data_IF_296447942020
#
_entry.id   IF_296447942020
#
_cell.length_a   1.000
_cell.length_b   1.000
_cell.length_c   1.000
_cell.angle_alpha   90.00
_cell.angle_beta   90.00
_cell.angle_gamma   90.00
#
_symmetry.space_group_name_H-M   'P 1'
#
loop_
_entity.id
_entity.type
_entity.pdbx_description
1 polymer ?
#
# COMPACT_ATOMS: atom_id res chain seq x y z
N UNK A 1 -22.25 -27.58 13.40
CA UNK A 1 -22.23 -27.15 12.01
C UNK A 1 -20.77 -26.95 10.95
N UNK A 2 -20.17 -26.49 11.22
CA UNK A 2 -18.49 -26.30 10.86
C UNK A 2 -17.66 -27.21 10.83
N UNK A 3 -17.99 -28.10 11.90
CA UNK A 3 -17.43 -29.16 12.46
C UNK A 3 -17.56 -30.44 11.15
N UNK A 4 -18.65 -30.69 11.01
CA UNK A 4 -18.99 -31.53 9.76
C UNK A 4 -18.93 -30.56 8.68
N UNK A 5 -18.59 -29.42 8.08
CA UNK A 5 -18.47 -28.75 7.13
C UNK A 5 -16.32 -29.23 7.20
N UNK A 6 -16.18 -28.73 7.84
CA UNK A 6 -14.33 -29.35 8.35
C UNK A 6 -14.46 -30.96 7.57
N UNK A 7 -15.38 -31.60 8.53
CA UNK A 7 -14.45 -33.00 8.12
C UNK A 7 -15.18 -33.40 6.55
N UNK A 8 -16.49 -32.67 5.70
CA UNK A 8 -16.53 -33.43 4.20
C UNK A 8 -15.33 -32.27 3.26
N UNK A 9 -14.77 -31.26 3.53
CA UNK A 9 -13.67 -30.77 3.21
C UNK A 9 -12.38 -31.46 3.10
N UNK A 10 -12.08 -32.08 4.27
CA UNK A 10 -11.15 -33.28 4.73
C UNK A 10 -10.99 -34.36 4.09
N UNK A 11 -12.21 -34.65 3.42
CA UNK A 11 -12.81 -36.18 3.43
C UNK A 11 -12.22 -35.76 1.41
N UNK A 12 -12.17 -34.80 1.29
CA UNK A 12 -12.29 -34.50 -0.23
C UNK A 12 -10.64 -34.04 -0.73
N UNK A 13 -10.09 -33.52 0.66
CA UNK A 13 -8.92 -32.55 0.66
C UNK A 13 -7.97 -33.02 1.35
N UNK A 14 -7.35 -34.29 1.80
CA UNK A 14 -7.19 -34.40 2.97
C UNK A 14 -5.86 -33.70 3.82
N UNK A 15 -4.86 -32.74 2.65
CA UNK A 15 -3.99 -31.97 3.07
C UNK A 15 -4.63 -30.56 2.79
N UNK A 16 -5.87 -30.39 3.22
CA UNK A 16 -6.61 -28.95 3.14
C UNK A 16 -5.75 -27.98 4.26
N UNK A 17 -4.94 -26.79 4.01
CA UNK A 17 -4.61 -25.87 4.75
C UNK A 17 -5.18 -25.20 5.65
N UNK A 18 -7.02 -24.93 5.49
CA UNK A 18 -7.82 -24.52 6.49
C UNK A 18 -8.15 -22.91 5.53
N UNK A 19 -8.66 -21.99 6.35
CA UNK A 19 -9.77 -20.97 6.14
C UNK A 19 -8.76 -19.70 5.91
N UNK A 20 -9.08 -19.02 4.99
CA UNK A 20 -9.05 -17.32 4.35
C UNK A 20 -10.12 -17.00 5.12
N UNK A 21 -10.49 -15.46 6.50
CA UNK A 21 -11.43 -15.56 6.17
C UNK A 21 -11.54 -13.58 6.61
N UNK A 22 -12.16 -13.00 6.13
CA UNK A 22 -12.59 -11.38 5.97
C UNK A 22 -13.74 -11.26 6.70
N UNK A 23 -14.24 -10.87 7.65
CA UNK A 23 -15.40 -10.77 8.45
C UNK A 23 -15.90 -9.02 9.01
N UNK A 24 -16.70 -8.93 8.98
CA UNK A 24 -16.91 -7.55 9.81
C UNK A 24 -16.62 -6.42 8.73
N UNK A 25 -16.29 -6.48 7.36
CA UNK A 25 -15.67 -5.61 6.73
C UNK A 25 -16.18 -5.39 5.28
N UNK A 26 -16.62 -4.17 5.00
CA UNK A 26 -17.43 -3.98 3.70
C UNK A 26 -17.90 -4.26 3.12
N UNK A 27 -19.11 -4.52 4.69
CA UNK A 27 -20.86 -5.17 4.42
C UNK A 27 -20.51 -7.07 4.31
N UNK A 28 -19.21 -7.30 4.61
CA UNK A 28 -19.11 -8.87 4.83
C UNK A 28 -19.53 -9.29 6.50
N UNK A 29 -20.54 -10.58 6.50
CA UNK A 29 -20.95 -11.04 7.76
C UNK A 29 -20.03 -10.78 8.63
N UNK A 30 -20.07 -10.80 9.71
CA UNK A 30 -18.84 -11.97 10.92
C UNK A 30 -19.53 -11.70 12.41
N UNK A 31 -18.56 -12.09 13.22
CA UNK A 31 -18.87 -12.14 14.59
C UNK A 31 -19.88 -11.35 15.50
N UNK A 32 -19.54 -9.90 14.88
CA UNK A 32 -19.93 -8.69 15.44
C UNK A 32 -21.53 -8.33 15.58
N UNK A 33 -21.79 -9.21 14.32
CA UNK A 33 -23.23 -8.69 13.49
C UNK A 33 -24.34 -10.07 14.85
N UNK A 34 -23.70 -10.28 15.54
CA UNK A 34 -24.00 -11.45 16.58
C UNK A 34 -23.12 -10.89 18.01
N UNK A 35 -22.91 -9.85 18.08
CA UNK A 35 -22.47 -9.68 19.68
C UNK A 35 -21.54 -10.40 20.04
N UNK A 36 -20.53 -10.65 19.30
CA UNK A 36 -19.51 -11.46 19.58
C UNK A 36 -17.94 -10.78 18.57
N UNK A 37 -16.27 -11.04 19.10
CA UNK A 37 -15.55 -10.55 19.12
C UNK A 37 -15.31 -11.30 18.04
N UNK A 38 -13.90 -10.76 17.36
CA UNK A 38 -12.96 -11.32 16.34
C UNK A 38 -12.66 -12.64 16.92
N UNK A 39 -11.69 -12.98 18.14
CA UNK A 39 -11.46 -14.13 18.29
C UNK A 39 -12.63 -14.79 18.85
N UNK A 40 -13.72 -14.91 19.37
CA UNK A 40 -14.91 -16.23 19.43
C UNK A 40 -15.19 -16.47 17.76
N UNK A 41 -14.96 -15.54 16.44
CA UNK A 41 -15.72 -16.15 15.52
C UNK A 41 -14.53 -17.21 14.99
N UNK A 42 -12.97 -16.56 14.91
CA UNK A 42 -11.93 -17.37 14.79
C UNK A 42 -11.56 -18.48 15.67
N UNK A 43 -11.97 -18.51 16.78
CA UNK A 43 -11.75 -19.64 17.50
C UNK A 43 -13.03 -20.58 17.50
N UNK A 44 -14.07 -20.51 16.74
CA UNK A 44 -15.16 -21.30 16.36
C UNK A 44 -14.62 -22.12 15.10
N UNK A 45 -14.34 -21.24 14.17
CA UNK A 45 -13.91 -22.06 12.98
C UNK A 45 -12.22 -23.05 13.40
N UNK A 46 -11.46 -22.29 14.15
CA UNK A 46 -10.11 -23.44 14.35
C UNK A 46 -10.47 -24.54 15.07
N UNK A 47 -11.30 -24.42 16.06
CA UNK A 47 -11.92 -25.67 17.03
C UNK A 47 -12.48 -26.83 15.66
N UNK A 48 -13.07 -26.49 14.54
CA UNK A 48 -13.55 -26.84 13.75
C UNK A 48 -12.39 -27.87 12.44
N UNK A 49 -11.62 -26.75 12.62
CA UNK A 49 -10.06 -27.53 11.84
C UNK A 49 -8.79 -28.25 12.41
N UNK A 50 -8.88 -28.24 13.87
CA UNK A 50 -8.11 -28.48 14.85
C UNK A 50 -7.92 -29.61 14.45
N UNK A 51 -8.74 -31.09 14.64
CA UNK A 51 -8.90 -32.56 14.31
C UNK A 51 -8.36 -32.56 12.96
N UNK A 52 -7.65 -31.94 12.54
CA UNK A 52 -7.57 -32.33 10.98
C UNK A 52 -5.99 -31.14 10.76
N UNK A 53 -5.82 -30.56 11.58
CA UNK A 53 -4.57 -29.45 11.24
C UNK A 53 -4.35 -28.38 10.85
N UNK A 54 -5.52 -28.10 10.16
CA UNK A 54 -5.89 -27.11 10.00
C UNK A 54 -5.39 -25.50 10.36
N UNK A 55 -5.42 -24.31 9.71
CA UNK A 55 -5.26 -23.03 9.90
C UNK A 55 -6.32 -22.10 10.01
N UNK A 56 -7.00 -21.25 10.30
CA UNK A 56 -7.26 -20.12 10.35
C UNK A 56 -6.45 -18.72 10.16
N UNK A 57 -6.63 -17.97 8.67
CA UNK A 57 -6.01 -17.03 8.55
C UNK A 57 -7.10 -15.99 8.66
N UNK A 58 -6.85 -14.97 9.86
CA UNK A 58 -8.15 -14.53 10.12
C UNK A 58 -7.74 -12.46 9.66
N UNK A 59 -8.38 -12.52 8.74
CA UNK A 59 -7.92 -10.76 8.31
C UNK A 59 -8.27 -9.60 8.98
N UNK A 60 -7.20 -8.90 9.45
CA UNK A 60 -7.31 -7.86 10.33
C UNK A 60 -7.97 -6.16 9.64
N UNK A 61 -8.10 -6.35 8.41
CA UNK A 61 -8.64 -5.31 7.42
C UNK A 61 -10.20 -5.19 8.25
N UNK A 62 -10.53 -4.25 8.70
CA UNK A 62 -11.58 -4.29 10.11
C UNK A 62 -11.92 -2.49 9.96
N UNK A 63 -12.92 -1.86 9.73
CA UNK A 63 -13.11 -0.54 9.25
C UNK A 63 -14.68 -0.17 9.45
N UNK A 64 -15.17 0.32 10.26
CA UNK A 64 -16.98 1.09 11.01
C UNK A 64 -16.50 2.29 10.53
N UNK A 65 -17.87 2.61 10.04
CA UNK A 65 -17.78 4.10 9.65
C UNK A 65 -18.03 5.08 10.68
N UNK A 66 -18.34 4.53 12.08
CA UNK A 66 -18.44 5.56 13.36
C UNK A 66 -17.18 5.83 14.34
N UNK A 67 -15.90 5.17 13.84
CA UNK A 67 -14.75 5.59 14.10
C UNK A 67 -14.05 6.92 13.70
N UNK A 68 -13.39 7.43 14.52
CA UNK A 68 -13.09 8.76 14.48
C UNK A 68 -11.74 9.08 13.09
N UNK A 69 -10.89 7.94 13.44
CA UNK A 69 -9.96 7.52 12.39
C UNK A 69 -10.01 6.27 12.01
N UNK A 70 -9.85 5.89 10.02
CA UNK A 70 -9.80 5.22 10.02
C UNK A 70 -9.09 4.10 10.28
N UNK A 71 -7.71 4.55 10.16
CA UNK A 71 -6.05 4.24 10.30
C UNK A 71 -5.68 3.45 11.73
N UNK A 72 -6.76 3.78 12.67
CA UNK A 72 -6.68 3.39 14.02
C UNK A 72 -7.44 2.28 14.46
N UNK A 73 -8.50 1.78 13.51
CA UNK A 73 -9.83 1.09 13.91
C UNK A 73 -8.86 -0.89 14.20
N UNK A 74 -8.19 -1.11 13.03
CA UNK A 74 -8.03 -2.43 13.35
C UNK A 74 -6.46 -2.74 13.96
N UNK A 75 -6.11 -1.74 14.79
CA UNK A 75 -5.72 -1.77 16.16
C UNK A 75 -6.25 -1.58 17.09
N UNK A 76 -7.38 -1.02 17.62
CA UNK A 76 -8.08 -0.74 18.57
C UNK A 76 -9.46 -1.90 18.52
N UNK A 77 -9.34 -2.74 17.38
CA UNK A 77 -10.02 -3.99 17.44
C UNK A 77 -9.31 -5.26 17.62
N UNK A 78 -8.45 -5.20 17.26
CA UNK A 78 -7.35 -6.54 17.55
C UNK A 78 -6.91 -6.53 18.87
N UNK A 79 -5.87 -5.37 19.55
CA UNK A 79 -5.22 -5.29 20.24
C UNK A 79 -5.42 -5.92 21.46
N UNK A 80 -7.03 -5.03 21.89
CA UNK A 80 -7.36 -5.68 22.97
C UNK A 80 -7.68 -7.31 23.32
N UNK A 81 -7.49 -8.32 21.82
CA UNK A 81 -7.62 -9.35 21.94
C UNK A 81 -6.07 -10.60 21.80
N UNK A 82 -5.24 -9.88 21.70
CA UNK A 82 -4.07 -10.47 21.77
C UNK A 82 -3.48 -11.27 23.13
N UNK A 83 -3.55 -12.58 22.70
CA UNK A 83 -3.51 -13.86 23.40
C UNK A 83 -4.77 -14.12 23.75
N UNK A 84 -6.25 -14.26 22.68
CA UNK A 84 -7.41 -14.67 22.91
C UNK A 84 -7.40 -15.91 21.79
N UNK A 85 -6.81 -15.36 20.63
CA UNK A 85 -7.27 -16.12 19.61
C UNK A 85 -6.44 -17.81 19.87
N UNK A 86 -7.04 -18.68 19.14
CA UNK A 86 -6.70 -20.17 19.11
C UNK A 86 -5.04 -20.65 18.69
N UNK A 87 -4.20 -21.87 18.84
CA UNK A 87 -3.30 -21.84 18.53
C UNK A 87 -2.75 -21.81 17.22
N UNK A 88 -3.67 -22.07 16.47
CA UNK A 88 -4.15 -22.51 15.39
C UNK A 88 -4.63 -21.33 14.28
N UNK A 89 -4.87 -20.43 14.79
CA UNK A 89 -4.68 -19.05 14.02
C UNK A 89 -4.47 -17.91 14.26
N UNK A 90 -3.82 -16.60 13.07
CA UNK A 90 -2.89 -16.29 12.68
C UNK A 90 -3.88 -15.43 12.38
N UNK A 91 -3.65 -14.35 12.61
CA UNK A 91 -3.64 -12.52 12.42
C UNK A 91 -3.32 -11.78 11.03
N UNK A 92 -3.91 -12.09 10.04
CA UNK A 92 -3.34 -11.57 8.42
C UNK A 92 -3.80 -9.79 8.77
N UNK A 93 -2.45 -9.20 8.94
CA UNK A 93 -2.25 -7.93 8.55
C UNK A 93 -1.76 -7.27 7.59
N UNK A 94 -2.46 -5.56 6.86
CA UNK A 94 -1.92 -5.58 5.70
C UNK A 94 -0.78 -4.90 6.10
N UNK A 95 0.07 -4.93 5.01
CA UNK A 95 0.98 -3.51 5.59
C UNK A 95 1.19 -2.34 6.24
N UNK A 96 0.31 -1.48 5.63
CA UNK A 96 -0.66 -0.47 6.36
C UNK A 96 -1.75 -0.59 6.84
N UNK A 97 -1.88 0.57 7.48
CA UNK A 97 -3.52 0.77 8.49
C UNK A 97 -4.76 1.01 7.52
N UNK A 98 -4.52 1.60 6.31
CA UNK A 98 -5.17 2.09 5.20
C UNK A 98 -5.92 0.88 4.15
N UNK A 99 -4.67 1.15 3.40
CA UNK A 99 -5.48 -0.39 2.11
C UNK A 99 -4.67 0.49 0.74
N UNK A 100 -3.48 -0.87 0.77
CA UNK A 100 -2.07 -0.83 0.06
C UNK A 100 -2.27 0.97 -0.75
N UNK A 101 -2.04 1.91 -0.14
CA UNK A 101 -1.46 2.71 -1.08
C UNK A 101 -0.09 3.31 -1.02
N UNK A 102 0.65 3.81 -2.01
CA UNK A 102 1.78 3.61 -2.26
C UNK A 102 2.74 4.07 -1.56
N UNK A 103 2.13 4.76 -0.37
CA UNK A 103 3.34 4.46 1.19
C UNK A 103 2.25 4.75 1.70
N UNK A 104 2.48 3.58 2.94
CA UNK A 104 1.65 3.97 4.15
C UNK A 104 2.85 3.66 5.63
N UNK A 105 2.36 4.52 6.65
CA UNK A 105 3.46 3.78 7.49
C UNK A 105 3.20 2.34 7.97
N UNK A 106 4.21 1.80 8.60
CA UNK A 106 3.65 0.00 8.80
C UNK A 106 2.80 0.02 9.98
N UNK A 107 1.80 -1.08 9.42
CA UNK A 107 0.64 -1.48 10.54
C UNK A 107 1.15 -1.53 11.89
N UNK A 108 0.76 -0.51 12.75
CA UNK A 108 0.63 -0.51 14.37
C UNK A 108 0.30 -1.71 15.25
N UNK A 109 0.23 -2.93 14.80
CA UNK A 109 0.00 -3.96 15.50
C UNK A 109 1.19 -4.53 15.41
N UNK A 110 2.00 -4.55 13.80
CA UNK A 110 3.39 -5.38 13.68
C UNK A 110 4.29 -5.11 15.63
N UNK A 111 4.77 -5.88 16.16
CA UNK A 111 4.87 -5.49 17.13
C UNK A 111 4.51 -5.59 18.52
N UNK A 112 2.98 -5.14 18.48
CA UNK A 112 1.60 -5.14 19.30
C UNK A 112 0.96 -6.03 20.14
N UNK A 113 1.56 -7.10 19.19
CA UNK A 113 0.52 -8.70 19.27
C UNK A 113 1.27 -9.61 19.85
N UNK A 114 2.25 -9.52 21.01
CA UNK A 114 3.70 -10.61 21.28
C UNK A 114 2.80 -12.18 21.89
N UNK A 115 1.43 -12.46 22.28
CA UNK A 115 0.61 -13.48 22.39
C UNK A 115 0.26 -14.24 20.88
N UNK A 116 -0.14 -13.38 19.78
CA UNK A 116 -0.89 -14.17 18.88
C UNK A 116 0.29 -13.97 17.86
N UNK A 117 0.21 -14.89 16.85
CA UNK A 117 0.59 -14.87 15.08
C UNK A 117 0.06 -13.99 14.42
N UNK A 118 0.90 -12.96 13.67
CA UNK A 118 0.74 -12.18 12.46
C UNK A 118 1.11 -12.60 11.53
N UNK A 119 0.29 -12.56 10.50
CA UNK A 119 1.11 -12.39 9.36
C UNK A 119 0.77 -11.36 8.40
N UNK A 120 1.81 -11.09 7.90
CA UNK A 120 1.71 -9.92 6.62
C UNK A 120 0.98 -9.91 5.80
N UNK A 121 0.24 -9.39 4.84
CA UNK A 121 -0.68 -9.30 3.51
C UNK A 121 -0.06 -8.11 3.00
N UNK A 122 0.55 -8.12 1.78
CA UNK A 122 0.76 -7.48 0.64
C UNK A 122 -0.28 -7.70 -0.78
N UNK A 123 -0.16 -6.71 -1.41
CA UNK A 123 -0.62 -6.15 -2.44
C UNK A 123 0.39 -6.28 -3.57
N UNK A 124 0.18 -7.42 -4.68
CA UNK A 124 1.28 -7.85 -5.37
C UNK A 124 0.32 -7.15 -6.95
N UNK A 125 -1.04 -7.10 -6.68
CA UNK A 125 -1.83 -6.61 -8.34
C UNK A 125 -1.30 -4.95 -7.59
N UNK A 126 -1.98 -4.48 -8.88
CA UNK A 126 -1.07 -2.91 -8.30
C UNK A 126 -2.51 -1.69 -8.94
N UNK A 127 -3.43 -2.27 -7.66
CA UNK A 127 -4.93 -2.10 -7.59
C UNK A 127 -4.87 -0.54 -7.62
N UNK A 128 -3.71 0.31 -6.42
CA UNK A 128 -3.74 1.81 -6.09
C UNK A 128 -2.37 2.19 -7.15
N UNK A 129 -2.02 1.37 -7.64
CA UNK A 129 -0.45 1.52 -8.64
C UNK A 129 -0.78 2.05 -9.75
N UNK A 130 -1.76 2.21 -10.68
CA UNK A 130 -1.73 2.12 -11.86
C UNK A 130 -2.07 0.85 -12.64
N UNK A 131 -2.38 -0.26 -11.79
CA UNK A 131 -2.66 -1.21 -12.94
C UNK A 131 -1.46 -1.71 -13.82
N UNK A 132 -1.81 -2.48 -14.64
CA UNK A 132 -1.35 -3.42 -15.75
C UNK A 132 -0.15 -2.47 -16.32
N UNK A 133 -0.36 -0.78 -16.73
CA UNK A 133 0.32 0.21 -17.30
C UNK A 133 1.17 0.80 -16.97
N UNK A 134 1.20 0.49 -15.13
CA UNK A 134 2.40 1.63 -14.97
C UNK A 134 3.40 0.19 -13.90
N UNK A 135 5.09 0.97 -14.48
CA UNK A 135 5.97 -0.08 -13.97
C UNK A 135 6.18 0.48 -12.07
N UNK A 136 6.47 -0.07 -11.58
CA UNK A 136 6.22 -0.06 -9.72
C UNK A 136 7.30 -0.94 -9.44
N UNK A 137 8.32 -0.77 -9.02
CA UNK A 137 8.92 -1.29 -7.93
C UNK A 137 8.61 -2.08 -6.26
N UNK A 138 7.72 -3.07 -6.48
CA UNK A 138 6.79 -3.54 -5.15
C UNK A 138 7.70 -4.52 -4.25
N UNK A 139 9.08 -4.63 -5.03
CA UNK A 139 10.47 -5.08 -3.78
C UNK A 139 10.47 -4.14 -3.07
N UNK A 140 10.83 -2.76 -3.36
CA UNK A 140 11.17 -1.85 -2.06
C UNK A 140 10.05 -1.30 -1.44
N UNK A 141 8.80 -1.78 -1.58
CA UNK A 141 7.74 -1.63 -0.60
C UNK A 141 7.62 -2.86 0.32
N UNK A 142 7.58 -4.26 -0.04
CA UNK A 142 8.14 -5.16 1.03
C UNK A 142 9.18 -4.86 1.60
N UNK A 143 10.56 -4.35 1.14
CA UNK A 143 11.66 -4.38 2.12
C UNK A 143 11.78 -3.37 3.07
N UNK A 144 10.69 -2.10 2.84
CA UNK A 144 10.74 -0.89 3.26
C UNK A 144 9.40 -0.63 4.66
N UNK A 145 8.59 -2.53 4.32
CA UNK A 145 7.60 -2.86 5.44
C UNK A 145 8.34 -3.70 6.27
N UNK A 146 9.10 -4.72 6.01
CA UNK A 146 9.43 -5.80 6.57
C UNK A 146 10.87 -5.57 7.27
N UNK A 147 11.42 -4.15 7.44
CA UNK A 147 13.04 -3.64 7.61
C UNK A 147 12.94 -2.71 8.24
N UNK A 148 11.00 -2.52 8.62
CA UNK A 148 10.72 -1.06 9.35
C UNK A 148 11.24 -1.79 10.75
N UNK A 149 11.61 -0.92 11.90
CA UNK A 149 11.91 -1.40 13.10
C UNK A 149 10.61 -1.30 13.82
N UNK A 150 10.23 -2.16 14.61
CA UNK A 150 8.63 -1.25 15.36
C UNK A 150 8.98 -0.62 16.55
N UNK A 151 10.27 -0.37 17.24
CA UNK A 151 10.75 -0.45 18.53
C UNK A 151 9.96 -0.96 19.41
N UNK A 152 9.82 -1.93 19.22
CA UNK A 152 9.62 -3.28 20.14
C UNK A 152 9.78 -4.43 20.35
N UNK A 153 11.47 -4.09 19.50
CA UNK A 153 12.58 -5.54 19.96
C UNK A 153 12.70 -5.68 18.92
N UNK A 154 12.50 -5.35 17.50
CA UNK A 154 12.73 -6.50 15.99
C UNK A 154 11.64 -5.48 15.11
N UNK A 155 12.35 -6.05 14.02
CA UNK A 155 11.51 -5.28 12.69
C UNK A 155 10.23 -6.07 12.66
N UNK A 156 9.32 -5.35 11.65
CA UNK A 156 8.27 -6.23 10.99
C UNK A 156 9.01 -7.74 10.76
N UNK A 157 9.89 -8.31 9.93
CA UNK A 157 10.23 -9.22 9.28
C UNK A 157 10.63 -9.87 10.50
N UNK A 158 10.94 -9.69 12.02
CA UNK A 158 11.04 -10.88 12.94
C UNK A 158 9.64 -10.86 13.91
N UNK A 159 8.88 -10.07 13.57
CA UNK A 159 7.25 -10.18 13.69
C UNK A 159 6.71 -11.56 13.47
N UNK A 160 6.96 -11.36 11.57
CA UNK A 160 6.19 -12.36 10.82
C UNK A 160 7.30 -13.85 10.99
N UNK A 161 8.03 -13.75 11.10
CA UNK A 161 9.18 -14.91 10.62
C UNK A 161 8.98 -15.53 12.63
N UNK A 162 8.02 -15.15 13.34
CA UNK A 162 8.15 -15.65 14.60
C UNK A 162 9.16 -15.32 15.49
N UNK A 163 10.12 -14.91 15.06
CA UNK A 163 11.98 -15.05 15.46
C UNK A 163 11.68 -14.41 17.09
N UNK A 164 11.13 -12.99 17.18
CA UNK A 164 10.98 -12.48 18.01
C UNK A 164 9.93 -12.76 19.44
N UNK A 165 9.01 -13.16 18.96
CA UNK A 165 7.64 -13.96 20.27
C UNK A 165 7.82 -15.25 20.38
N UNK A 166 8.85 -16.32 19.34
CA UNK A 166 8.82 -17.85 19.83
C UNK A 166 7.55 -18.31 18.70
N UNK A 167 6.98 -17.67 17.82
CA UNK A 167 5.75 -18.30 17.21
C UNK A 167 6.37 -18.96 16.08
N UNK A 168 5.62 -19.96 16.05
CA UNK A 168 5.68 -21.50 15.05
C UNK A 168 4.96 -21.18 13.74
N UNK A 169 3.52 -20.88 13.95
CA UNK A 169 2.65 -20.51 13.04
C UNK A 169 3.19 -19.12 12.32
N UNK A 170 3.43 -18.89 11.48
CA UNK A 170 4.17 -17.36 10.62
C UNK A 170 3.62 -17.64 9.04
N UNK A 171 3.02 -16.85 8.76
CA UNK A 171 3.06 -16.48 6.95
C UNK A 171 3.29 -15.21 6.72
N UNK A 172 3.63 -14.84 5.46
CA UNK A 172 3.20 -14.18 4.39
C UNK A 172 2.17 -14.11 3.28
N UNK A 173 1.49 -13.18 3.04
CA UNK A 173 0.10 -13.49 2.01
C UNK A 173 0.14 -12.50 0.88
N UNK A 174 0.39 -12.98 -0.08
CA UNK A 174 0.20 -11.91 -1.22
C UNK A 174 -1.13 -11.82 -2.17
N UNK A 175 -1.80 -10.57 -2.66
CA UNK A 175 -2.82 -10.38 -3.13
C UNK A 175 -2.26 -10.52 -5.15
N UNK A 176 -2.48 -11.70 -5.40
CA UNK A 176 -1.99 -12.25 -6.55
C UNK A 176 -2.39 -11.13 -8.08
N UNK A 177 -1.33 -10.77 -8.67
CA UNK A 177 -1.64 -9.99 -9.97
C UNK A 177 -1.83 -10.89 -11.37
N UNK A 178 -1.89 -12.04 -11.05
CA UNK A 178 -2.57 -13.08 -12.51
C UNK A 178 -3.27 -13.57 -12.89
N UNK A 179 -3.50 -13.86 -13.88
CA UNK A 179 -5.01 -14.10 -15.24
C UNK A 179 -4.43 -14.52 -16.04
N UNK A 180 -5.50 -14.65 -17.01
CA UNK A 180 -5.38 -15.66 -18.24
C UNK A 180 -4.67 -15.37 -19.33
N UNK A 181 -3.41 -14.15 -19.17
CA UNK A 181 -2.86 -13.20 -19.64
C UNK A 181 -2.01 -13.97 -20.17
N UNK A 182 -1.21 -13.86 -21.47
CA UNK A 182 0.02 -15.03 -21.44
C UNK A 182 1.39 -14.54 -21.04
N UNK A 183 1.29 -13.51 -20.56
CA UNK A 183 2.57 -13.08 -19.39
C UNK A 183 1.79 -13.21 -17.99
N UNK A 184 0.67 -13.74 -17.44
CA UNK A 184 0.21 -14.08 -16.59
C UNK A 184 0.00 -12.46 -15.74
N UNK A 185 0.74 -11.70 -15.98
CA UNK A 185 0.55 -10.28 -14.52
C UNK A 185 -0.09 -8.88 -15.62
N UNK A 186 -0.63 -9.45 -16.90
CA UNK A 186 -0.67 -8.19 -17.54
C UNK A 186 0.46 -7.08 -18.37
N UNK A 187 1.46 -7.36 -17.51
CA UNK A 187 2.78 -6.58 -17.96
C UNK A 187 4.40 -7.20 -17.38
N UNK A 188 5.05 -7.29 -18.36
CA UNK A 188 6.80 -7.90 -17.80
C UNK A 188 7.05 -7.13 -16.47
N UNK A 189 6.89 -6.16 -16.13
CA UNK A 189 7.55 -5.55 -15.01
C UNK A 189 6.82 -6.21 -13.60
N UNK A 190 5.54 -6.44 -14.18
CA UNK A 190 4.43 -7.06 -12.58
C UNK A 190 4.80 -8.40 -12.41
N UNK A 191 5.87 -9.28 -13.33
CA UNK A 191 6.32 -10.39 -13.05
C UNK A 191 7.42 -9.93 -11.84
N UNK A 192 8.46 -8.81 -11.79
CA UNK A 192 9.25 -8.74 -11.04
C UNK A 192 8.66 -8.41 -9.37
N UNK A 193 7.23 -8.00 -9.57
CA UNK A 193 6.45 -7.88 -8.19
C UNK A 193 6.02 -9.17 -7.54
N UNK A 194 5.78 -10.27 -8.48
CA UNK A 194 5.48 -11.37 -8.08
C UNK A 194 6.42 -12.30 -7.47
N UNK A 195 7.77 -12.12 -8.39
CA UNK A 195 8.88 -12.91 -7.75
C UNK A 195 9.48 -12.51 -6.73
N UNK A 196 9.45 -10.94 -6.28
CA UNK A 196 9.75 -10.33 -5.30
C UNK A 196 9.19 -10.57 -4.38
N UNK A 197 7.86 -11.04 -4.15
CA UNK A 197 7.07 -11.48 -3.38
C UNK A 197 7.63 -12.53 -3.05
N UNK A 198 7.75 -14.18 -3.75
CA UNK A 198 7.90 -14.98 -3.28
C UNK A 198 9.59 -15.24 -2.91
N UNK A 199 10.48 -14.47 -3.20
CA UNK A 199 11.49 -14.37 -2.41
C UNK A 199 11.96 -13.95 -1.51
N UNK A 200 10.72 -12.50 -0.86
CA UNK A 200 10.87 -12.42 0.17
C UNK A 200 10.02 -13.08 1.52
N UNK A 201 9.03 -13.91 1.08
CA UNK A 201 8.52 -14.39 1.90
C UNK A 201 9.19 -15.75 2.21
N UNK A 202 10.58 -16.40 1.24
CA UNK A 202 10.90 -16.76 1.75
C UNK A 202 12.41 -16.78 2.38
N UNK A 203 12.58 -15.78 2.45
CA UNK A 203 13.82 -14.78 3.33
C UNK A 203 13.47 -13.61 3.14
N UNK A 204 12.97 -13.16 4.42
CA UNK A 204 12.18 -11.31 4.30
C UNK A 204 13.29 -10.46 4.89
N UNK A 205 14.51 -10.97 4.89
CA UNK A 205 15.75 -10.12 4.93
C UNK A 205 16.62 -9.78 3.63
N UNK A 206 15.81 -10.38 2.54
CA UNK A 206 16.26 -10.10 1.16
C UNK A 206 16.76 -8.39 1.26
N UNK A 207 17.48 -7.87 0.40
CA UNK A 207 17.34 -6.52 -0.33
C UNK A 207 16.66 -6.79 -1.94
N UNK A 208 15.78 -5.72 -1.46
CA UNK A 208 15.17 -5.34 -3.29
C UNK A 208 16.07 -5.61 -4.32
N UNK A 209 17.18 -4.85 -4.05
CA UNK A 209 17.80 -4.65 -4.97
C UNK A 209 18.46 -6.09 -5.47
N UNK A 210 18.60 -6.83 -5.12
CA UNK A 210 19.33 -8.09 -5.06
C UNK A 210 18.46 -9.05 -5.67
N UNK A 211 17.40 -8.77 -5.11
CA UNK A 211 16.18 -9.51 -5.90
C UNK A 211 15.34 -9.27 -7.20
N UNK A 212 16.00 -7.99 -7.59
CA UNK A 212 15.35 -7.22 -8.96
C UNK A 212 16.65 -7.33 -9.79
N UNK A 213 17.81 -7.79 -9.31
CA UNK A 213 18.89 -8.19 -9.93
C UNK A 213 18.56 -10.04 -10.51
N UNK A 214 17.81 -10.30 -9.70
CA UNK A 214 18.04 -12.18 -9.92
C UNK A 214 17.03 -12.10 -11.05
N UNK A 215 15.99 -11.26 -10.76
CA UNK A 215 14.73 -11.33 -11.70
C UNK A 215 15.25 -10.33 -12.48
N UNK A 216 15.63 -9.46 -13.47
CA UNK A 216 16.18 -9.02 -14.51
C UNK A 216 17.27 -10.27 -15.50
N UNK A 217 17.90 -10.64 -14.75
CA UNK A 217 18.61 -11.58 -15.53
C UNK A 217 18.19 -12.45 -15.67
N UNK A 218 17.02 -13.66 -15.16
CA UNK A 218 16.50 -14.94 -15.42
C UNK A 218 15.61 -14.13 -16.67
N UNK A 219 14.66 -13.07 -16.53
CA UNK A 219 13.68 -12.64 -17.71
C UNK A 219 14.15 -11.94 -18.80
N UNK A 220 15.30 -11.05 -18.80
CA UNK A 220 16.06 -11.13 -19.78
C UNK A 220 17.19 -10.90 -20.52
N UNK A 221 18.33 -11.02 -19.06
CA UNK A 221 19.56 -11.11 -19.79
C UNK A 221 20.41 -10.80 -18.12
N UNK A 222 21.45 -11.98 -18.59
CA UNK A 222 22.33 -11.95 -17.36
C UNK A 222 23.56 -11.04 -17.76
N UNK A 223 23.79 -10.54 -18.61
CA UNK A 223 24.92 -9.73 -18.86
C UNK A 223 24.87 -8.27 -18.00
N UNK A 224 25.72 -8.17 -17.36
CA UNK A 224 25.73 -7.51 -16.31
C UNK A 224 25.44 -5.67 -16.57
N UNK A 225 25.70 -4.92 -17.62
CA UNK A 225 25.00 -4.12 -18.43
C UNK A 225 23.91 -4.13 -18.80
N UNK A 226 23.12 -5.18 -19.31
CA UNK A 226 21.77 -4.64 -19.24
C UNK A 226 20.92 -5.41 -18.13
N UNK A 227 21.10 -6.28 -17.18
CA UNK A 227 20.67 -6.32 -16.04
C UNK A 227 20.57 -5.44 -15.23
N UNK A 228 22.08 -4.75 -15.14
CA UNK A 228 21.77 -3.69 -14.23
C UNK A 228 21.06 -2.24 -14.86
N UNK A 229 21.38 -1.91 -15.93
CA UNK A 229 20.31 -0.86 -16.87
C UNK A 229 18.98 -1.25 -16.45
N UNK A 230 17.88 -2.63 -16.45
CA UNK A 230 17.15 -2.61 -16.31
C UNK A 230 16.55 -2.51 -15.07
N UNK A 231 17.28 -2.97 -14.09
CA UNK A 231 16.97 -2.47 -12.26
C UNK A 231 17.35 -0.88 -11.92
N UNK A 232 18.43 -0.31 -12.49
CA UNK A 232 18.33 1.27 -12.48
C UNK A 232 16.84 1.70 -12.94
N UNK A 233 16.27 0.91 -13.87
CA UNK A 233 14.97 1.94 -14.11
C UNK A 233 13.78 1.35 -13.28
N UNK A 234 13.95 0.23 -12.82
CA UNK A 234 13.33 -0.19 -12.08
C UNK A 234 13.41 0.48 -10.72
N UNK A 235 14.43 0.63 -10.01
CA UNK A 235 14.80 1.50 -8.71
C UNK A 235 13.81 2.46 -8.31
N UNK A 236 13.72 3.42 -9.63
CA UNK A 236 13.48 4.90 -8.88
C UNK A 236 11.50 4.67 -8.95
N UNK A 237 11.13 3.64 -9.73
CA UNK A 237 9.68 3.17 -9.57
C UNK A 237 8.76 3.61 -8.65
N UNK A 238 8.78 2.85 -7.70
CA UNK A 238 8.11 2.80 -6.64
C UNK A 238 8.27 4.49 -6.37
N UNK A 239 8.73 5.01 -5.89
CA UNK A 239 8.70 6.39 -5.65
C UNK A 239 8.52 7.57 -6.21
N UNK A 240 8.38 7.53 -7.98
CA UNK A 240 7.85 8.04 -8.75
C UNK A 240 6.33 7.98 -8.45
N UNK A 241 6.20 6.86 -8.49
CA UNK A 241 4.39 6.81 -7.90
C UNK A 241 4.07 7.28 -6.99
N UNK A 242 4.72 7.05 -5.79
CA UNK A 242 4.06 7.89 -4.75
C UNK A 242 4.37 9.51 -5.38
N UNK A 243 5.57 10.11 -5.81
CA UNK A 243 5.44 11.26 -6.32
C UNK A 243 4.78 11.81 -6.81
N UNK A 244 4.17 11.38 -7.80
CA UNK A 244 3.03 11.85 -9.05
C UNK A 244 1.13 11.08 -8.14
N UNK A 245 1.31 10.48 -7.15
CA UNK A 245 0.07 10.51 -6.61
C UNK A 245 -0.10 11.02 -5.40
N UNK A 246 0.63 10.99 -4.42
CA UNK A 246 0.40 11.21 -3.10
C UNK A 246 1.85 11.30 -2.12
N UNK A 247 2.70 12.50 -2.46
CA UNK A 247 4.07 12.82 -1.79
C UNK A 247 3.55 12.98 -0.35
N UNK A 248 4.74 12.70 0.53
CA UNK A 248 4.70 13.78 1.66
C UNK A 248 3.82 12.92 2.78
N UNK A 249 3.38 12.12 2.51
CA UNK A 249 2.66 11.27 3.64
C UNK A 249 0.71 11.45 3.32
N UNK A 250 0.69 11.94 1.74
CA UNK A 250 -0.54 12.31 1.23
C UNK A 250 -0.73 10.64 1.08
N UNK A 251 -2.63 10.24 0.62
CA UNK A 251 -2.31 9.13 0.72
C UNK A 251 -4.16 8.91 0.20
N UNK A 252 -4.67 8.11 -0.31
CA UNK A 252 -6.26 7.64 -1.14
C UNK A 252 -7.32 9.44 -1.80
N UNK A 253 -6.10 9.50 -2.50
CA UNK A 253 -6.40 10.51 -3.79
C UNK A 253 -7.16 9.67 -4.91
N UNK A 254 -7.41 8.70 -5.11
CA UNK A 254 -8.25 8.00 -5.90
C UNK A 254 -8.92 8.38 -6.05
N UNK A 255 -9.80 8.70 -7.51
CA UNK A 255 -11.13 8.92 -7.86
C UNK A 255 -12.08 7.13 -7.94
N UNK A 256 -13.51 7.65 -7.56
CA UNK A 256 -13.61 6.78 -6.60
C UNK A 256 -14.43 5.01 -7.71
N UNK A 257 -15.27 3.73 -7.58
CA UNK A 257 -15.33 3.36 -7.83
C UNK A 257 -14.24 2.11 -8.63
N UNK A 258 -13.34 3.04 -9.17
CA UNK A 258 -12.29 2.38 -9.91
C UNK A 258 -10.84 2.33 -9.50
N UNK A 259 -10.14 3.16 -8.56
CA UNK A 259 -8.96 3.44 -7.92
C UNK A 259 -8.25 3.50 -8.66
N UNK A 260 -8.13 3.98 -10.49
CA UNK A 260 -7.30 4.28 -11.45
C UNK A 260 -6.70 5.50 -11.38
N UNK A 261 -7.35 6.66 -11.44
CA UNK A 261 -7.18 7.73 -11.71
C UNK A 261 -7.33 8.90 -10.71
N UNK A 262 -6.77 10.10 -10.63
CA UNK A 262 -7.31 10.99 -9.72
C UNK A 262 -8.18 11.76 -9.42
N UNK A 263 -8.85 10.99 -8.33
CA UNK A 263 -9.90 12.00 -7.49
C UNK A 263 -9.72 12.94 -6.23
N UNK A 264 -8.91 13.75 -6.25
CA UNK A 264 -8.84 14.70 -4.67
C UNK A 264 -10.13 15.70 -4.04
N UNK A 265 -10.70 15.77 -5.11
CA UNK A 265 -11.88 16.63 -4.75
C UNK A 265 -13.30 15.48 -4.31
N UNK A 266 -12.79 14.57 -4.07
CA UNK A 266 -14.43 13.38 -4.00
C UNK A 266 -14.74 13.38 -2.77
N UNK A 267 -15.44 13.93 -2.10
CA UNK A 267 -16.20 14.30 -0.98
C UNK A 267 -17.97 13.79 -0.68
N UNK A 268 -18.62 13.17 -1.56
CA UNK A 268 -19.89 12.68 -1.58
C UNK A 268 -20.09 11.62 -1.52
N UNK A 269 -19.28 10.40 -1.56
CA UNK A 269 -19.19 9.02 -0.95
C UNK A 269 -20.32 8.84 0.74
N UNK A 270 -21.20 7.70 0.30
CA UNK A 270 -22.09 7.46 1.65
C UNK A 270 -21.09 7.58 2.96
N UNK A 271 -19.66 7.28 2.82
CA UNK A 271 -19.06 7.21 4.13
C UNK A 271 -18.12 7.61 4.10
N UNK A 272 -17.58 9.00 4.81
CA UNK A 272 -16.95 9.97 4.62
C UNK A 272 -15.53 8.92 5.11
N UNK A 273 -14.83 7.60 5.67
CA UNK A 273 -13.85 7.38 5.42
C UNK A 273 -13.41 6.32 4.22
N UNK A 274 -14.27 6.91 3.25
CA UNK A 274 -13.90 6.54 2.16
C UNK A 274 -13.92 7.80 0.88
N UNK A 275 -13.80 9.07 1.07
CA UNK A 275 -13.46 10.14 0.65
C UNK A 275 -12.36 10.34 1.03
N UNK A 276 -11.69 10.95 -0.37
CA UNK A 276 -10.22 11.37 -0.60
C UNK A 276 -10.14 12.53 0.16
N UNK A 277 -10.98 13.46 0.43
CA UNK A 277 -10.93 14.52 1.38
C UNK A 277 -11.21 14.61 3.02
N UNK A 278 -11.50 13.40 3.26
CA UNK A 278 -11.35 12.85 4.88
C UNK A 278 -9.99 12.66 5.01
N UNK A 279 -8.87 11.76 4.09
CA UNK A 279 -7.70 11.87 4.36
C UNK A 279 -6.84 13.21 4.21
N UNK A 280 -6.59 13.76 3.47
CA UNK A 280 -6.17 14.69 3.01
C UNK A 280 -6.23 16.60 3.88
N UNK A 281 -7.60 16.47 4.11
CA UNK A 281 -8.18 17.76 4.80
C UNK A 281 -7.76 19.05 4.28
N UNK A 282 -7.13 19.15 3.29
CA UNK A 282 -6.95 20.33 2.47
C UNK A 282 -8.05 21.42 2.89
N UNK A 283 -7.73 22.55 3.05
CA UNK A 283 -8.57 23.77 3.10
C UNK A 283 -7.53 25.26 2.94
N UNK A 284 -7.84 26.29 2.62
CA UNK A 284 -7.10 27.94 2.58
C UNK A 284 -6.17 27.41 3.92
N UNK A 285 -6.42 26.89 4.85
CA UNK A 285 -5.16 27.33 5.85
C UNK A 285 -4.41 25.99 5.75
N UNK A 286 -4.26 24.68 5.19
CA UNK A 286 -3.53 23.82 5.42
C UNK A 286 -3.78 22.49 4.41
N UNK A 287 -3.24 21.42 4.98
CA UNK A 287 -3.15 20.33 4.43
C UNK A 287 -2.55 19.10 5.23
N UNK A 288 -3.36 17.85 5.37
CA UNK A 288 -2.94 16.82 5.88
C UNK A 288 -3.94 16.19 7.54
N UNK A 289 -3.54 15.23 7.74
CA UNK A 289 -4.39 14.87 9.02
C UNK A 289 -3.90 14.60 10.33
N UNK A 290 -4.09 15.30 11.35
CA UNK A 290 -3.87 15.53 12.28
C UNK A 290 -4.11 14.16 13.41
N UNK A 291 -3.37 13.07 12.96
CA UNK A 291 -2.76 12.11 13.96
C UNK A 291 -2.12 12.35 15.34
N UNK A 292 -1.33 13.31 15.52
CA UNK A 292 -0.69 13.34 16.88
C UNK A 292 -1.37 13.37 18.17
N UNK A 293 -1.05 13.25 19.21
CA UNK A 293 -1.88 13.54 20.38
C UNK A 293 -3.05 14.53 20.76
N UNK A 294 -2.73 16.22 20.46
CA UNK A 294 -3.62 16.68 19.63
C UNK A 294 -5.05 16.63 18.98
N UNK A 295 -4.79 15.54 18.02
CA UNK A 295 -5.71 15.25 17.16
C UNK A 295 -6.64 13.90 17.09
N UNK A 296 -6.25 12.84 16.30
CA UNK A 296 -6.67 11.55 16.90
C UNK A 296 -5.99 10.82 17.55
N UNK A 297 -4.74 11.20 17.79
CA UNK A 297 -3.90 10.16 18.56
C UNK A 297 -3.48 8.63 18.46
N UNK A 298 -4.13 8.50 16.72
CA UNK A 298 -3.61 7.07 16.43
C UNK A 298 -1.88 7.34 16.39
N UNK A 299 -1.28 8.06 16.42
CA UNK A 299 0.51 7.92 16.38
C UNK A 299 0.63 7.03 18.01
N UNK A 300 -0.42 7.27 19.15
CA UNK A 300 0.00 6.51 20.44
C UNK A 300 -0.46 4.78 19.63
N UNK A 301 -0.56 4.63 19.09
CA UNK A 301 -0.40 2.82 18.80
C UNK A 301 0.75 2.23 18.58
N UNK A 302 1.72 3.20 17.89
CA UNK A 302 3.01 2.89 17.58
C UNK A 302 4.00 2.88 19.16
N UNK A 303 4.92 2.66 19.26
CA UNK A 303 6.34 2.16 20.43
C UNK A 303 6.13 3.50 21.19
N UNK A 304 6.43 4.05 22.21
CA UNK A 304 6.56 4.82 22.71
C UNK A 304 7.62 6.05 21.86
N UNK A 305 8.85 5.39 21.03
CA UNK A 305 10.17 6.32 20.38
C UNK A 305 9.55 6.83 19.39
N UNK A 306 9.04 5.56 18.40
CA UNK A 306 8.38 6.18 17.18
C UNK A 306 7.09 7.48 17.22
N UNK A 307 6.38 7.04 18.33
CA UNK A 307 5.29 7.96 18.61
C UNK A 307 5.61 9.70 19.32
N UNK A 308 6.92 9.25 20.05
CA UNK A 308 7.21 10.38 20.48
C UNK A 308 8.08 11.81 18.97
N UNK A 309 8.53 10.53 18.17
CA UNK A 309 9.33 11.25 16.83
C UNK A 309 8.28 12.08 15.87
N UNK A 310 6.49 10.38 15.72
CA UNK A 310 6.27 10.97 15.16
C UNK A 310 5.11 12.19 15.10
N UNK A 311 4.80 12.56 16.40
CA UNK A 311 4.23 13.58 17.11
C UNK A 311 5.01 15.16 17.07
N UNK A 312 5.71 15.12 16.43
CA UNK A 312 6.93 16.25 16.07
C UNK A 312 6.84 16.40 14.46
N UNK A 313 6.33 17.47 13.90
CA UNK A 313 6.23 17.61 11.94
C UNK A 313 7.81 17.87 12.22
N UNK A 314 8.74 18.31 13.13
CA UNK A 314 10.53 18.59 12.81
C UNK A 314 11.31 17.50 12.90
N UNK A 315 10.63 15.99 13.38
CA UNK A 315 10.93 14.92 13.51
C UNK A 315 10.41 13.79 12.58
N UNK A 316 9.14 14.18 11.97
CA UNK A 316 8.66 12.88 11.23
C UNK A 316 8.94 13.18 9.99
N UNK A 317 9.25 11.73 9.65
CA UNK A 317 9.98 11.41 8.27
C UNK A 317 9.23 12.20 6.92
N UNK A 318 9.68 13.09 5.86
CA UNK A 318 8.86 14.09 5.31
C UNK A 318 7.83 12.78 4.55
N UNK A 319 7.92 11.61 4.39
CA UNK A 319 6.98 10.95 3.11
C UNK A 319 6.36 10.48 4.13
N UNK A 320 6.18 10.29 5.61
CA UNK A 320 4.71 10.50 6.60
C UNK A 320 4.30 11.99 7.21
N UNK A 321 4.84 12.28 6.71
CA UNK A 321 4.49 13.91 7.58
C UNK A 321 3.13 14.31 7.28
N UNK A 322 2.52 14.20 6.23
CA UNK A 322 1.06 14.73 6.12
C UNK A 322 -0.07 13.19 6.65
N UNK A 323 0.37 12.26 7.04
CA UNK A 323 0.15 11.26 7.86
C UNK A 323 -0.25 11.47 9.33
N UNK A 324 0.62 11.98 9.65
CA UNK A 324 0.47 12.49 10.86
C UNK A 324 0.06 13.75 11.83
N UNK A 325 0.62 15.03 10.85
CA UNK A 325 0.64 16.02 10.82
C UNK A 325 -0.93 17.16 9.80
N UNK A 326 -1.94 18.24 10.19
CA UNK A 326 -2.04 18.55 9.44
C UNK A 326 -1.00 20.27 9.42
N UNK A 327 -0.77 20.82 8.34
CA UNK A 327 0.39 21.59 8.39
C UNK A 327 -0.35 22.59 7.42
N UNK A 328 0.59 24.02 7.98
CA UNK A 328 -0.35 24.79 7.08
C UNK A 328 0.86 25.07 5.82
N UNK A 329 0.15 25.66 4.79
CA UNK A 329 0.49 25.78 3.13
C UNK A 329 2.32 25.64 3.12
N UNK A 330 2.85 27.30 4.17
CA UNK A 330 3.60 28.01 4.08
C UNK A 330 4.82 27.37 5.29
N UNK A 331 4.78 25.91 5.84
CA UNK A 331 5.27 25.31 6.35
C UNK A 331 6.82 24.81 6.04
N UNK A 332 8.22 25.68 6.71
CA UNK A 332 9.50 25.12 5.93
C UNK A 332 9.80 23.75 6.05
N UNK A 333 9.96 23.50 4.96
CA UNK A 333 10.13 22.14 4.66
C UNK A 333 12.01 22.01 5.00
N UNK A 334 12.99 20.84 4.86
CA UNK A 334 14.17 20.62 4.79
C UNK A 334 14.56 21.10 3.76
N UNK A 335 14.15 20.92 2.86
CA UNK A 335 14.68 22.05 1.31
C UNK A 335 14.61 23.57 1.21
N UNK A 336 14.03 23.78 2.18
CA UNK A 336 14.18 25.41 2.25
C UNK A 336 12.85 26.10 1.61
N UNK A 337 11.71 25.12 0.74
CA UNK A 337 11.05 25.37 0.61
C UNK A 337 9.56 25.46 1.33
N UNK A 338 8.24 25.87 1.32
CA UNK A 338 7.42 26.17 1.40
C UNK A 338 6.79 24.46 0.99
N UNK A 339 5.65 24.16 2.50
CA UNK A 339 5.13 22.82 2.36
C UNK A 339 3.97 22.74 0.77
N UNK A 340 3.50 24.01 0.39
CA UNK A 340 3.26 23.95 -1.10
C UNK A 340 3.94 23.64 -2.74
N UNK A 341 5.42 24.06 -1.83
CA UNK A 341 6.33 24.42 -3.16
C UNK A 341 6.42 23.22 -3.08
N UNK A 342 7.02 22.30 -1.90
CA UNK A 342 7.59 20.81 -2.20
C UNK A 342 6.31 19.73 -2.82
N UNK A 343 4.97 20.09 -2.31
CA UNK A 343 4.07 19.11 -2.75
C UNK A 343 4.10 19.46 -4.34
N UNK A 344 4.07 20.79 -4.74
CA UNK A 344 4.30 20.91 -6.29
C UNK A 344 5.66 20.19 -6.94
N UNK A 345 6.85 20.29 -6.27
CA UNK A 345 7.97 19.86 -6.35
C UNK A 345 7.99 18.54 -6.80
N UNK A 346 7.21 17.41 -5.89
CA UNK A 346 6.94 16.15 -6.03
C UNK A 346 6.12 15.78 -6.64
N UNK A 347 5.18 16.23 -7.42
CA UNK A 347 4.14 16.20 -8.46
C UNK A 347 5.16 16.50 -9.68
N UNK A 348 5.99 17.32 -9.44
CA UNK A 348 6.49 17.42 -10.91
C UNK A 348 8.00 16.29 -11.28
N UNK A 349 8.48 16.17 -9.91
CA UNK A 349 9.18 14.86 -9.77
C UNK A 349 8.99 13.52 -10.38
N UNK A 350 7.90 13.02 -10.14
CA UNK A 350 7.31 12.10 -10.10
C UNK A 350 7.19 12.00 -11.92
N UNK A 351 6.09 12.74 -12.20
CA UNK A 351 6.69 12.95 -14.21
C UNK A 351 7.88 12.61 -14.34
N UNK A 352 9.05 13.68 -14.45
CA UNK A 352 9.95 13.82 -14.53
C UNK A 352 10.88 12.16 -14.62
N UNK A 353 10.14 11.71 -13.59
CA UNK A 353 11.17 10.29 -13.48
C UNK A 353 10.77 9.44 -14.29
N UNK A 354 9.32 9.19 -14.42
CA UNK A 354 8.46 8.24 -15.94
C UNK A 354 9.09 8.97 -17.08
N UNK A 355 9.22 9.80 -17.12
CA UNK A 355 9.99 10.28 -18.30
C UNK A 355 11.44 9.75 -18.43
N UNK A 356 12.02 9.91 -18.23
CA UNK A 356 13.74 9.02 -17.57
C UNK A 356 13.61 7.76 -17.62
N UNK A 357 12.75 7.34 -16.90
CA UNK A 357 12.52 5.72 -17.40
C UNK A 357 12.26 5.16 -18.87
N UNK A 358 11.33 5.94 -19.61
CA UNK A 358 10.89 5.86 -20.46
C UNK A 358 12.48 6.09 -21.54
N UNK A 359 12.99 7.03 -21.29
CA UNK A 359 14.13 6.95 -22.24
C UNK A 359 15.58 6.34 -21.98
N UNK A 360 15.51 5.89 -20.61
CA UNK A 360 17.03 4.49 -20.55
C UNK A 360 15.92 3.23 -21.37
N UNK A 361 14.94 3.04 -21.15
CA UNK A 361 14.20 1.92 -21.35
C UNK A 361 14.41 1.30 -23.00
N UNK A 362 14.35 3.09 -23.68
CA UNK A 362 14.77 2.79 -25.21
C UNK A 362 15.61 2.62 -25.31
N UNK A 363 17.23 3.10 -25.17
CA UNK A 363 18.26 2.81 -25.13
C UNK A 363 18.42 1.30 -25.26
N UNK A 364 17.71 0.63 -24.30
CA UNK A 364 17.98 -1.27 -24.12
C UNK A 364 17.46 -1.88 -25.64
N UNK A 365 17.10 -1.43 -26.35
CA UNK A 365 16.13 -1.80 -27.95
C UNK A 365 16.85 -2.54 -28.30
N UNK A 366 19.01 -2.20 -28.66
CA UNK A 366 19.61 -3.47 -29.21
C UNK A 366 19.90 -4.32 -28.22
N UNK A 367 19.29 -4.90 -26.70
CA UNK A 367 19.42 -5.77 -26.36
C UNK A 367 18.64 -6.23 -25.91
N UNK A 368 16.72 -6.25 -25.82
CA UNK A 368 15.65 -6.84 -25.43
C UNK A 368 15.27 -7.28 -26.76
N UNK A 369 14.60 -8.48 -27.24
CA UNK A 369 13.24 -8.59 -28.00
C UNK A 369 12.40 -7.64 -28.34
N UNK A 370 11.89 -7.84 -29.78
CA UNK A 370 11.20 -6.50 -29.97
C UNK A 370 9.50 -6.68 -29.18
N UNK A 371 9.34 -7.47 -29.15
CA UNK A 371 7.84 -8.16 -28.53
C UNK A 371 8.09 -7.42 -27.31
N UNK A 372 8.64 -7.39 -26.50
CA UNK A 372 8.57 -6.73 -24.65
C UNK A 372 9.32 -5.82 -24.72
N UNK A 373 9.93 -5.55 -25.59
CA UNK A 373 10.61 -3.65 -26.08
C UNK A 373 9.70 -3.39 -26.23
N UNK A 374 8.86 -2.97 -27.62
CA UNK A 374 7.58 -2.73 -27.38
C UNK A 374 6.13 -2.53 -26.43
N UNK A 375 6.56 -3.67 -26.22
CA UNK A 375 5.42 -3.75 -25.10
C UNK A 375 5.57 -2.52 -23.68
N UNK A 376 6.56 -3.02 -23.43
CA UNK A 376 6.94 -1.80 -22.17
C UNK A 376 7.35 -0.61 -22.47
N UNK A 377 7.82 -0.42 -23.71
CA UNK A 377 7.57 0.93 -24.67
C UNK A 377 6.32 1.85 -24.18
N UNK A 378 5.12 0.64 -24.61
CA UNK A 378 3.93 1.51 -25.21
C UNK A 378 3.33 1.96 -23.69
N UNK A 379 3.97 0.76 -22.35
CA UNK A 379 3.21 0.94 -20.78
C UNK A 379 3.80 2.32 -20.38
N UNK A 380 4.83 2.04 -20.89
CA UNK A 380 5.68 3.68 -20.21
C UNK A 380 4.82 5.14 -21.43
N UNK A 381 4.91 4.77 -22.09
CA UNK A 381 4.46 5.87 -23.13
C UNK A 381 2.87 6.13 -22.34
N UNK A 382 2.50 4.99 -21.31
CA UNK A 382 0.95 5.36 -20.85
C UNK A 382 1.24 5.65 -19.57
N UNK A 383 1.75 5.15 -18.85
CA UNK A 383 2.58 5.51 -17.48
C UNK A 383 2.51 7.16 -17.65
N UNK A 384 3.51 7.62 -19.18
CA UNK A 384 4.08 9.05 -18.06
C UNK A 384 3.03 10.10 -18.81
N UNK A 385 1.72 9.95 -19.75
CA UNK A 385 0.40 10.58 -19.80
C UNK A 385 -0.08 10.54 -18.63
N UNK A 386 -0.48 9.18 -18.25
CA UNK A 386 -0.82 9.23 -16.40
C UNK A 386 -0.62 9.86 -15.26
N UNK A 387 0.75 10.00 -14.95
CA UNK A 387 1.53 10.70 -14.31
C UNK A 387 1.40 12.08 -14.57
N UNK A 388 1.73 12.74 -15.74
CA UNK A 388 1.11 13.76 -16.14
C UNK A 388 -0.21 14.31 -15.84
N UNK A 389 -1.31 13.56 -16.27
CA UNK A 389 -2.62 13.76 -15.91
C UNK A 389 -2.85 13.69 -13.79
N UNK A 390 -2.60 13.06 -13.33
CA UNK A 390 -2.08 12.51 -12.03
C UNK A 390 -1.41 14.07 -11.06
N UNK A 391 -0.61 14.42 -11.81
CA UNK A 391 0.19 15.65 -11.59
C UNK A 391 -0.56 17.01 -11.58
N UNK A 392 -1.31 16.89 -12.77
CA UNK A 392 -2.29 17.99 -13.44
C UNK A 392 -3.22 18.48 -12.91
N UNK A 393 -4.29 17.43 -11.87
CA UNK A 393 -5.60 17.25 -11.25
C UNK A 393 -5.25 17.49 -10.21
N UNK A 394 -4.36 17.40 -9.25
CA UNK A 394 -4.00 17.33 -7.91
C UNK A 394 -3.28 18.36 -7.53
N UNK A 395 -2.70 19.20 -8.61
CA UNK A 395 -2.08 20.35 -8.69
C UNK A 395 -3.53 21.59 -8.73
N UNK A 396 -4.12 21.15 -9.85
CA UNK A 396 -5.14 21.83 -9.95
C UNK A 396 -6.24 22.15 -8.93
N UNK A 397 -6.26 20.87 -8.27
CA UNK A 397 -7.20 20.90 -6.42
C UNK A 397 -6.73 21.39 -6.07
N UNK A 398 -5.49 21.31 -5.43
CA UNK A 398 -5.10 21.69 -4.37
C UNK A 398 -4.52 23.18 -4.33
N UNK A 399 -4.53 23.81 -5.36
CA UNK A 399 -4.37 25.21 -5.96
C UNK A 399 -5.76 25.89 -5.70
N UNK A 400 -6.69 25.02 -6.00
CA UNK A 400 -8.00 25.91 -6.74
C UNK A 400 -8.65 26.29 -4.85
N UNK A 401 -8.22 24.83 -3.51
CA UNK A 401 -8.99 25.24 -2.29
C UNK A 401 -7.75 25.79 -1.27
N UNK A 402 -6.38 25.63 -1.58
CA UNK A 402 -5.22 26.68 -0.96
C UNK A 402 -5.59 28.47 -1.22
N UNK A 403 -5.87 28.67 -2.47
CA UNK A 403 -5.48 29.62 -3.52
C UNK A 403 -4.08 30.51 -3.25
N UNK A 404 -3.04 29.47 -3.27
CA UNK A 404 -1.85 30.47 -3.86
C UNK A 404 -1.37 30.16 -4.81
N UNK A 405 -0.76 30.95 -5.59
CA UNK A 405 -0.13 30.97 -6.65
C UNK A 405 0.73 29.90 -7.02
N UNK A 406 0.96 28.99 -7.85
CA UNK A 406 1.84 28.36 -8.41
C UNK A 406 3.47 29.08 -8.29
N UNK A 407 4.45 28.12 -7.93
CA UNK A 407 6.08 28.48 -7.62
C UNK A 407 6.38 28.58 -9.05
N UNK A 408 7.64 29.97 -8.80
CA UNK A 408 7.69 30.95 -10.36
C UNK A 408 8.64 29.30 -10.81
N UNK A 409 8.45 29.44 -11.75
CA UNK A 409 8.61 28.78 -13.12
C UNK A 409 8.12 27.22 -13.06
N UNK A 410 7.34 26.82 -12.76
CA UNK A 410 6.28 25.58 -12.38
C UNK A 410 5.14 26.10 -13.82
N UNK A 411 5.37 25.33 -14.21
CA UNK A 411 4.06 24.81 -15.55
C UNK A 411 2.74 24.70 -15.11
N UNK A 412 1.92 25.46 -15.61
CA UNK A 412 0.70 25.14 -15.10
C UNK A 412 -0.29 24.28 -15.12
N UNK A 413 -1.24 23.34 -14.42
CA UNK A 413 -1.86 22.40 -15.49
C UNK A 413 -2.33 22.79 -16.42
N UNK A 414 -2.29 21.82 -17.39
CA UNK A 414 -2.46 21.94 -18.75
C UNK A 414 -4.67 22.51 -19.44
N UNK A 415 -5.17 22.11 -18.11
CA UNK A 415 -6.41 22.29 -17.81
C UNK A 415 -6.96 22.62 -16.65
N UNK A 416 -8.14 23.48 -16.86
CA UNK A 416 -8.43 24.02 -15.34
C UNK A 416 -9.12 22.70 -14.33
N UNK A 417 -9.35 22.80 -13.21
CA UNK A 417 -10.09 21.46 -12.30
C UNK A 417 -10.88 21.11 -12.62
N UNK A 418 -12.14 21.92 -13.57
CA UNK A 418 -13.29 21.18 -13.84
C UNK A 418 -13.54 20.21 -15.30
N UNK A 419 -12.23 20.23 -15.84
CA UNK A 419 -11.80 19.14 -17.14
C UNK A 419 -11.70 17.62 -16.81
N UNK A 420 -10.70 17.83 -15.70
CA UNK A 420 -10.50 16.41 -14.59
C UNK A 420 -11.24 15.83 -14.11
N UNK A 421 -12.19 16.91 -13.62
CA UNK A 421 -13.93 16.51 -13.02
C UNK A 421 -14.54 15.67 -13.37
N UNK A 422 -14.62 16.28 -14.82
CA UNK A 422 -15.44 15.33 -16.36
C UNK A 422 -14.85 14.23 -16.35
N UNK A 423 -13.91 13.96 -16.42
CA UNK A 423 -13.53 12.44 -17.38
C UNK A 423 -14.19 11.66 -16.50
N UNK A 424 -14.36 10.45 -17.10
CA UNK A 424 -15.30 9.16 -17.11
C UNK A 424 -14.22 8.01 -17.14
N UNK A 425 -14.31 7.08 -16.34
CA UNK A 425 -13.18 5.69 -17.23
C UNK A 425 -14.46 4.84 -16.66
N UNK A 426 -15.85 4.50 -17.96
CA UNK A 426 -16.50 3.34 -17.60
C UNK A 426 -15.78 2.03 -17.62
N UNK A 427 -14.48 1.78 -18.09
CA UNK A 427 -14.63 0.62 -18.59
C UNK A 427 -13.42 0.11 -17.25
N UNK A 428 -12.95 0.91 -16.73
CA UNK A 428 -12.17 0.85 -15.94
C UNK A 428 -12.53 -0.44 -14.53
N UNK A 429 -11.71 -1.13 -14.43
CA UNK A 429 -12.04 -2.49 -13.39
C UNK A 429 -11.87 -1.24 -12.00
N UNK A 430 -13.53 -2.36 -11.17
CA UNK A 430 -13.99 -1.57 -9.97
C UNK A 430 -15.62 -1.42 -10.03
N UNK A 431 -15.90 -0.57 -11.20
CA UNK A 431 -17.35 -0.26 -11.63
C UNK A 431 -17.63 -1.55 -11.60
N UNK A 432 -17.66 -2.70 -11.65
CA UNK A 432 -18.63 -3.95 -11.74
C UNK A 432 -19.61 -4.67 -10.43
#
# INVERSE_FOLDING_TARGET
>A
WWKAKADEIYKTIPDFGGFLVKANSEGQPGPQDYGRNHADGANMMAEALAPHGGVVMWRAFVYAPEAKDRAAQAYDEFKPLDGKFAPNVIVQVKNGAIDFQPREPFHPLFGAMPRTPLALEVQITKEYLGFSTHLVDLGQLFEEVLQADTHRGGTVARVVDGSLHGHQLTAMAGVANIGTDRNWSGSQFDQAAWYAFGRMAWDPDLKASAVARDWAAQTFSPRPAVRDAIVDILRPSREAVVDYMTPLGLHHLMDTGHHYGPGPWVNNLERQDWNPTYFHRADRGGIGFDRSPTGSNAVSQYAPALARLWSDPRTTPQELLLWFHHLPWDHAMPSGRSLWAELVAHYDRGVATVDDMGRRWAALKPDIDAERHAEVTAYLAVQAREALWWRDACIAYFQSVSGLPLPAGVRPPEHELKHYQRMRFPFAPGNG
#
